data_IF_839791938856
#
_entry.id   IF_839791938856
#
_cell.length_a   1.000
_cell.length_b   1.000
_cell.length_c   1.000
_cell.angle_alpha   90.00
_cell.angle_beta   90.00
_cell.angle_gamma   90.00
#
_symmetry.space_group_name_H-M   'P 1'
#
loop_
_entity.id
_entity.type
_entity.pdbx_description
1 polymer ?
#
# COMPACT_ATOMS: atom_id res chain seq x y z
N UNK A 1 9.88 -6.27 -40.54
CA UNK A 1 9.61 -5.46 -39.48
C UNK A 1 7.91 -5.29 -39.46
N UNK A 2 7.27 -5.87 -38.12
CA UNK A 2 6.21 -5.69 -37.76
C UNK A 2 6.02 -4.80 -36.44
N UNK A 3 4.97 -3.25 -37.37
CA UNK A 3 4.60 -2.48 -36.42
C UNK A 3 3.44 -3.18 -36.11
N UNK A 4 3.72 -3.41 -34.47
CA UNK A 4 2.26 -3.60 -34.03
C UNK A 4 1.92 -2.00 -33.34
N UNK A 5 0.58 -1.41 -34.28
CA UNK A 5 -0.07 -0.32 -33.69
C UNK A 5 -1.30 -0.75 -33.46
N UNK A 6 -1.00 -1.29 -32.01
CA UNK A 6 -2.04 -1.87 -31.19
C UNK A 6 -2.61 -0.73 -30.22
N UNK A 7 -3.10 0.09 -30.05
CA UNK A 7 -3.62 1.26 -29.40
C UNK A 7 -4.31 0.60 -28.20
N UNK A 8 -5.23 -0.51 -28.50
CA UNK A 8 -6.28 -1.87 -27.82
C UNK A 8 -5.05 -1.92 -26.72
N UNK A 9 -3.52 -2.51 -27.25
CA UNK A 9 -3.03 -3.33 -26.24
C UNK A 9 -2.06 -2.68 -25.12
N UNK A 10 -1.88 -1.01 -25.48
CA UNK A 10 -1.73 -0.36 -24.04
C UNK A 10 -2.72 -0.10 -23.58
N UNK A 11 -4.03 -0.06 -23.80
CA UNK A 11 -5.09 0.32 -23.16
C UNK A 11 -5.64 -0.86 -21.92
N UNK A 12 -5.26 -2.13 -22.71
CA UNK A 12 -5.73 -3.80 -22.29
C UNK A 12 -4.49 -3.66 -21.24
N UNK A 13 -3.42 -3.35 -21.33
CA UNK A 13 -2.18 -3.34 -20.11
C UNK A 13 -2.49 -2.20 -19.06
N UNK A 14 -3.06 -1.34 -19.35
CA UNK A 14 -3.37 -0.46 -17.97
C UNK A 14 -4.53 -0.61 -17.26
N UNK A 15 -5.45 -1.40 -18.14
CA UNK A 15 -6.99 -1.81 -17.16
C UNK A 15 -6.54 -3.01 -16.40
N UNK A 16 -5.58 -3.89 -17.51
CA UNK A 16 -4.81 -5.05 -16.56
C UNK A 16 -4.08 -4.61 -15.11
N UNK A 17 -3.43 -3.77 -15.21
CA UNK A 17 -2.86 -3.30 -14.52
C UNK A 17 -3.67 -2.44 -13.13
N UNK A 18 -4.45 -1.91 -13.30
CA UNK A 18 -5.51 -1.54 -12.08
C UNK A 18 -6.36 -2.84 -12.21
N UNK A 19 -6.81 -3.77 -12.47
CA UNK A 19 -7.42 -4.53 -11.61
C UNK A 19 -6.56 -5.60 -11.07
N UNK A 20 -5.45 -5.85 -11.06
CA UNK A 20 -4.36 -6.54 -10.47
C UNK A 20 -3.64 -6.07 -9.17
N UNK A 21 -3.54 -4.55 -9.25
CA UNK A 21 -2.45 -3.90 -7.98
C UNK A 21 -3.19 -3.13 -7.64
N UNK A 22 -3.49 -3.59 -6.39
CA UNK A 22 -3.90 -2.50 -5.56
C UNK A 22 -3.10 -1.46 -5.45
N UNK A 23 -4.00 -0.39 -6.26
CA UNK A 23 -3.84 1.15 -6.43
C UNK A 23 -2.73 1.93 -4.82
N UNK A 24 -3.53 1.81 -3.83
CA UNK A 24 -2.94 2.11 -2.74
C UNK A 24 -2.35 0.98 -1.87
N UNK A 25 -1.59 1.32 -0.43
CA UNK A 25 -1.23 0.56 0.22
C UNK A 25 -1.22 1.71 1.54
N UNK A 26 -1.09 0.72 2.99
CA UNK A 26 -1.32 1.55 3.96
C UNK A 26 0.41 1.37 4.69
N UNK A 27 1.22 2.09 5.49
CA UNK A 27 2.31 2.03 6.50
C UNK A 27 2.27 2.81 7.35
N UNK A 28 3.03 2.45 8.35
CA UNK A 28 3.15 3.44 9.72
C UNK A 28 4.52 4.25 9.73
N UNK A 29 4.55 5.52 10.13
CA UNK A 29 5.28 5.66 10.32
C UNK A 29 5.85 6.28 11.85
N UNK A 30 5.43 5.65 12.75
CA UNK A 30 6.02 5.91 13.78
C UNK A 30 5.79 4.56 14.80
N UNK A 31 6.57 4.07 16.00
CA UNK A 31 6.63 3.08 16.46
C UNK A 31 6.10 3.43 17.96
N UNK A 32 5.29 2.39 18.32
CA UNK A 32 3.95 2.46 19.37
C UNK A 32 4.18 0.88 20.09
N UNK A 33 3.85 0.72 20.98
CA UNK A 33 2.99 -0.48 21.66
C UNK A 33 1.90 0.24 21.56
N UNK A 34 1.16 -1.04 21.32
CA UNK A 34 -0.36 -1.49 21.23
C UNK A 34 -1.23 -2.59 21.90
N UNK A 35 -2.00 -2.30 22.87
CA UNK A 35 -2.56 -3.57 23.30
C UNK A 35 -3.78 -4.09 22.62
N UNK A 36 -3.88 -5.34 22.73
CA UNK A 36 -5.09 -5.86 22.06
C UNK A 36 -5.88 -6.95 23.00
N UNK A 37 -6.96 -6.44 23.70
CA UNK A 37 -7.90 -7.36 25.11
C UNK A 37 -9.37 -7.52 24.10
N UNK A 38 -9.31 -8.73 23.77
CA UNK A 38 -10.66 -9.41 23.92
C UNK A 38 -11.12 -10.17 24.85
N UNK A 39 -12.77 -9.82 25.56
CA UNK A 39 -13.09 -10.68 26.47
C UNK A 39 -14.47 -10.51 26.49
N UNK A 40 -14.70 -12.04 25.99
CA UNK A 40 -16.31 -12.21 25.89
C UNK A 40 -16.86 -12.98 26.90
N UNK A 41 -17.68 -12.80 27.87
CA UNK A 41 -18.58 -13.65 28.68
C UNK A 41 -19.85 -13.88 28.31
N UNK A 42 -20.65 -14.92 28.08
CA UNK A 42 -22.17 -15.38 27.68
C UNK A 42 -22.74 -16.73 28.09
N UNK A 43 -22.95 -16.41 28.74
CA UNK A 43 -23.98 -17.73 29.64
C UNK A 43 -23.04 -18.54 29.47
N UNK A 44 -21.79 -19.17 29.51
CA UNK A 44 -21.00 -20.70 29.83
C UNK A 44 -19.43 -20.37 29.26
N UNK A 45 -19.03 -20.97 28.40
CA UNK A 45 -17.48 -20.76 28.54
C UNK A 45 -17.50 -19.58 27.83
N UNK A 46 -16.52 -18.30 28.43
CA UNK A 46 -16.18 -17.48 27.91
C UNK A 46 -15.19 -17.36 26.42
N UNK A 47 -14.76 -16.50 26.57
CA UNK A 47 -13.36 -16.02 25.50
C UNK A 47 -12.43 -15.02 25.98
N UNK A 48 -11.29 -15.39 26.37
CA UNK A 48 -10.33 -14.56 26.72
C UNK A 48 -9.18 -14.61 25.42
N UNK A 49 -8.09 -13.32 25.22
CA UNK A 49 -6.93 -13.25 24.33
C UNK A 49 -6.93 -11.95 24.63
N UNK A 50 -5.66 -11.59 24.87
CA UNK A 50 -4.64 -10.36 25.29
C UNK A 50 -3.02 -10.51 25.13
N UNK A 51 -2.80 -9.34 24.29
CA UNK A 51 -1.37 -9.31 23.69
C UNK A 51 -1.09 -8.20 23.56
N UNK A 52 0.27 -7.69 24.04
CA UNK A 52 0.84 -6.70 23.72
C UNK A 52 1.75 -6.67 22.50
N UNK A 53 1.41 -5.64 21.63
CA UNK A 53 2.49 -5.78 20.54
C UNK A 53 3.06 -4.64 20.17
N UNK A 54 4.39 -4.68 19.99
CA UNK A 54 5.22 -3.00 19.66
C UNK A 54 5.11 -2.96 18.06
N UNK A 55 4.94 -2.26 17.70
CA UNK A 55 4.11 -1.99 16.42
C UNK A 55 5.38 -1.12 15.58
N UNK A 56 6.49 -1.33 14.40
CA UNK A 56 7.66 -0.53 14.22
C UNK A 56 7.41 -0.13 12.78
N UNK A 57 7.62 0.81 12.03
CA UNK A 57 8.02 1.07 10.42
C UNK A 57 9.42 0.30 9.99
N UNK A 58 9.08 -0.84 9.18
CA UNK A 58 9.90 -1.88 8.74
C UNK A 58 10.35 -1.23 6.81
N UNK A 59 10.88 0.25 6.64
CA UNK A 59 10.99 0.09 5.41
C UNK A 59 11.84 -0.93 4.50
N UNK A 60 11.13 -1.45 3.15
CA UNK A 60 11.76 -2.19 2.11
C UNK A 60 12.23 -3.53 2.77
N UNK A 61 11.52 -3.62 4.05
CA UNK A 61 11.94 -5.39 4.15
C UNK A 61 10.47 -5.98 4.90
N UNK A 62 9.10 -5.19 4.03
CA UNK A 62 8.17 -5.78 4.11
C UNK A 62 7.99 -6.03 5.48
N UNK A 63 7.20 -7.26 5.82
CA UNK A 63 6.30 -7.88 6.95
C UNK A 63 7.33 -8.76 7.63
N UNK A 64 7.67 -8.54 8.97
CA UNK A 64 8.28 -9.29 10.01
C UNK A 64 7.36 -9.40 11.48
N UNK A 65 7.93 -10.66 11.89
CA UNK A 65 7.03 -10.71 13.30
C UNK A 65 8.14 -11.33 13.93
N UNK A 66 8.14 -10.77 15.17
CA UNK A 66 9.18 -11.13 16.47
C UNK A 66 8.63 -11.76 17.22
N UNK A 67 8.56 -12.56 18.00
CA UNK A 67 8.31 -13.54 19.17
C UNK A 67 9.44 -12.82 20.50
N UNK A 68 9.04 -12.51 21.48
CA UNK A 68 9.58 -11.46 22.41
C UNK A 68 9.41 -12.04 23.72
N UNK A 69 8.09 -13.09 23.46
CA UNK A 69 7.50 -13.48 24.89
C UNK A 69 8.41 -14.14 25.95
N UNK A 70 8.25 -13.61 27.01
CA UNK A 70 8.99 -13.84 28.15
C UNK A 70 8.66 -14.52 29.48
N UNK A 71 8.65 -15.48 30.33
CA UNK A 71 8.11 -15.99 31.17
C UNK A 71 6.93 -17.08 30.86
N UNK A 72 6.31 -17.36 29.37
CA UNK A 72 5.28 -18.21 29.25
C UNK A 72 3.79 -17.33 29.37
N UNK A 73 3.77 -15.88 29.40
CA UNK A 73 2.95 -14.94 29.81
C UNK A 73 1.57 -15.57 28.37
N UNK A 74 2.18 -15.55 27.32
CA UNK A 74 1.59 -16.33 26.18
C UNK A 74 2.05 -17.78 26.11
N UNK A 75 0.69 -18.32 25.97
CA UNK A 75 1.54 -20.01 25.35
C UNK A 75 1.87 -19.77 24.15
N UNK A 76 2.86 -21.06 23.87
CA UNK A 76 3.25 -21.12 22.88
C UNK A 76 2.75 -21.51 21.81
N UNK A 77 1.63 -21.99 21.37
CA UNK A 77 0.47 -22.46 20.77
C UNK A 77 -0.46 -21.38 20.38
N UNK A 78 -0.12 -20.00 21.11
CA UNK A 78 -0.91 -18.82 20.82
C UNK A 78 -0.29 -17.87 19.53
N UNK A 79 0.98 -17.78 20.05
CA UNK A 79 1.76 -16.80 19.44
C UNK A 79 1.94 -16.89 17.57
N UNK A 80 1.90 -18.04 17.32
CA UNK A 80 1.53 -18.30 15.63
C UNK A 80 0.03 -17.76 14.91
N UNK A 81 -0.55 -17.78 15.98
CA UNK A 81 -2.03 -17.43 16.02
C UNK A 81 -2.10 -16.00 15.65
N UNK A 82 -1.76 -15.31 16.70
CA UNK A 82 -1.40 -14.35 17.19
C UNK A 82 -0.59 -13.56 15.66
N UNK A 83 0.49 -13.79 14.81
CA UNK A 83 0.98 -13.71 13.78
C UNK A 83 0.14 -13.49 12.80
N UNK A 84 -0.73 -14.69 12.27
CA UNK A 84 -1.71 -15.04 11.40
C UNK A 84 -2.73 -13.87 11.87
N UNK A 85 -3.08 -13.67 12.86
CA UNK A 85 -4.70 -12.45 13.12
C UNK A 85 -3.87 -11.15 12.41
N UNK A 86 -2.29 -10.96 13.21
CA UNK A 86 -1.88 -9.63 12.68
C UNK A 86 -1.79 -9.49 10.90
N UNK A 87 -1.26 -10.67 10.22
CA UNK A 87 -1.07 -10.71 8.89
C UNK A 87 -3.16 -10.79 8.39
N UNK A 88 -4.12 -11.52 8.61
CA UNK A 88 -5.06 -11.24 8.23
C UNK A 88 -6.12 -9.64 8.71
N UNK A 89 -5.40 -9.17 9.40
CA UNK A 89 -5.69 -8.02 10.00
C UNK A 89 -5.22 -6.63 8.85
N UNK A 90 -3.84 -7.03 8.79
CA UNK A 90 -3.01 -6.02 8.09
C UNK A 90 -3.42 -5.90 6.25
N UNK A 91 -4.09 -7.27 6.01
CA UNK A 91 -4.81 -7.64 4.31
C UNK A 91 -5.97 -6.46 4.60
N UNK A 92 -6.39 -6.09 5.49
CA UNK A 92 -7.79 -5.50 4.93
C UNK A 92 -7.14 -3.81 5.55
N UNK A 93 -6.27 -3.31 5.99
CA UNK A 93 -6.01 -2.03 6.52
C UNK A 93 -6.32 -1.37 7.69
N UNK A 94 -6.01 -0.43 8.53
CA UNK A 94 -6.22 0.68 9.35
C UNK A 94 -7.16 1.97 9.29
N UNK A 95 -6.56 2.53 7.85
CA UNK A 95 -6.93 4.22 7.62
C UNK A 95 -7.60 4.08 6.62
N UNK A 96 -8.07 3.23 5.44
CA UNK A 96 -8.39 3.37 4.55
C UNK A 96 -8.66 2.19 3.53
N UNK A 97 -8.95 0.88 4.40
CA UNK A 97 -8.92 -0.60 4.15
C UNK A 97 -7.59 -0.98 2.80
N UNK A 98 -6.80 -0.54 2.68
CA UNK A 98 -5.86 -1.15 2.04
C UNK A 98 -4.76 -1.70 3.04
N UNK A 99 -4.37 -2.73 2.02
CA UNK A 99 -3.13 -3.78 2.91
C UNK A 99 -2.03 -2.76 3.13
N UNK A 100 -1.84 -3.42 4.37
CA UNK A 100 -0.34 -2.42 5.03
C UNK A 100 0.91 -3.06 4.42
N UNK A 101 2.13 -2.70 4.60
CA UNK A 101 2.99 -3.21 4.01
C UNK A 101 4.34 -2.45 5.16
N UNK A 102 5.57 -2.89 5.20
CA UNK A 102 6.78 -2.56 5.69
C UNK A 102 6.40 -2.11 7.14
N UNK A 103 6.02 -3.16 7.95
CA UNK A 103 5.68 -3.03 9.36
C UNK A 103 6.42 -4.24 10.29
N UNK A 104 6.95 -3.78 11.00
CA UNK A 104 7.44 -4.94 12.02
C UNK A 104 6.60 -4.89 13.29
N UNK A 105 6.20 -5.81 13.72
CA UNK A 105 5.52 -6.92 15.09
C UNK A 105 6.41 -7.90 15.69
N UNK A 106 6.57 -6.69 17.03
CA UNK A 106 6.87 -7.35 18.46
C UNK A 106 5.85 -7.67 19.12
N UNK A 107 5.68 -9.12 19.33
CA UNK A 107 4.91 -9.59 20.57
C UNK A 107 5.68 -10.14 21.79
N UNK A 108 5.54 -8.71 22.41
CA UNK A 108 6.67 -8.77 23.97
C UNK A 108 5.75 -9.44 25.05
N UNK A 109 4.65 -8.77 25.70
CA UNK A 109 3.56 -9.64 26.78
C UNK A 109 2.21 -9.56 26.13
N UNK A 110 1.39 -10.25 27.47
CA UNK A 110 0.22 -10.39 27.13
C UNK A 110 -0.26 -11.59 28.21
N UNK A 111 -1.46 -12.25 28.08
CA UNK A 111 -1.96 -12.74 29.22
C UNK A 111 -2.71 -13.86 28.59
N UNK A 112 -2.85 -14.94 29.38
CA UNK A 112 -4.06 -15.99 29.27
C UNK A 112 -4.90 -16.38 30.15
N UNK A 113 -5.97 -16.77 30.07
CA UNK A 113 -7.15 -17.20 30.89
C UNK A 113 -7.06 -18.88 30.85
N UNK A 114 -6.77 -20.16 31.76
CA UNK A 114 -6.63 -21.72 31.36
C UNK A 114 -7.94 -22.46 30.55
N UNK A 115 -8.93 -21.76 31.25
CA UNK A 115 -10.26 -22.08 30.46
C UNK A 115 -11.20 -21.21 29.40
N UNK A 116 -10.81 -19.85 29.23
CA UNK A 116 -11.39 -18.88 28.37
C UNK A 116 -10.96 -18.51 26.96
N UNK A 117 -9.50 -18.77 27.33
CA UNK A 117 -8.41 -18.17 25.73
C UNK A 117 -8.96 -19.57 24.61
N UNK A 118 -8.55 -19.21 23.08
CA UNK A 118 -8.58 -20.25 22.41
C UNK A 118 -7.90 -19.47 21.71
N UNK A 119 -7.89 -19.58 20.09
CA UNK A 119 -7.45 -19.73 18.99
C UNK A 119 -7.77 -18.45 18.72
N UNK A 120 -8.83 -18.14 18.14
CA UNK A 120 -10.53 -17.42 17.94
C UNK A 120 -9.82 -16.11 18.78
N UNK A 121 -9.81 -16.11 20.25
CA UNK A 121 -9.93 -15.14 20.98
C UNK A 121 -8.55 -14.48 20.93
N UNK A 122 -7.48 -14.72 20.64
CA UNK A 122 -6.08 -14.39 20.31
C UNK A 122 -5.84 -13.69 18.79
N UNK A 123 -6.84 -14.47 18.07
CA UNK A 123 -6.26 -13.63 16.70
C UNK A 123 -7.28 -12.39 16.68
N UNK A 124 -8.36 -12.18 17.54
CA UNK A 124 -9.51 -11.30 17.79
C UNK A 124 -8.31 -10.03 18.50
N UNK A 125 -8.01 -10.55 19.27
CA UNK A 125 -6.81 -9.83 20.14
C UNK A 125 -5.69 -9.05 19.20
N UNK A 126 -5.38 -9.70 18.68
CA UNK A 126 -3.98 -8.85 17.48
C UNK A 126 -4.75 -8.14 16.48
N UNK A 127 -5.50 -8.37 16.21
CA UNK A 127 -6.62 -7.73 15.11
C UNK A 127 -7.01 -5.97 16.21
N UNK A 128 -7.31 -6.42 17.15
CA UNK A 128 -7.45 -4.75 18.54
C UNK A 128 -6.39 -4.49 18.28
N UNK A 129 -5.20 -4.62 18.51
CA UNK A 129 -3.49 -4.63 19.20
C UNK A 129 -3.59 -3.56 17.85
N UNK A 130 -3.56 -4.15 16.50
CA UNK A 130 -3.40 -3.24 14.85
C UNK A 130 -4.52 -2.44 15.08
N UNK A 131 -5.89 -2.54 15.24
CA UNK A 131 -6.58 -1.17 15.19
C UNK A 131 -6.26 -0.14 16.48
N UNK A 132 -5.34 -0.31 17.59
CA UNK A 132 -4.97 0.56 18.46
C UNK A 132 -3.74 1.31 17.39
N UNK A 133 -2.75 0.92 17.01
CA UNK A 133 -2.05 1.40 16.08
C UNK A 133 -2.70 2.43 15.17
N UNK A 134 -3.63 2.17 14.36
CA UNK A 134 -4.00 3.91 13.90
C UNK A 134 -3.60 5.14 14.84
N UNK A 135 -4.12 5.03 16.01
CA UNK A 135 -4.09 6.51 17.03
C UNK A 135 -2.51 6.69 17.35
N UNK A 136 -1.81 5.80 17.32
CA UNK A 136 -0.63 5.66 18.21
C UNK A 136 0.52 5.87 17.05
N UNK A 137 0.21 5.15 15.90
CA UNK A 137 1.39 4.69 14.91
C UNK A 137 1.63 5.60 13.71
N UNK A 138 0.51 7.12 14.03
CA UNK A 138 0.47 7.81 12.32
C UNK A 138 0.53 6.64 11.18
N UNK A 139 -0.26 5.75 11.04
CA UNK A 139 -0.38 5.83 10.19
C UNK A 139 -0.44 6.12 8.56
N UNK A 140 0.14 5.88 7.19
CA UNK A 140 -0.07 6.84 6.30
C UNK A 140 -0.65 6.04 5.02
N UNK A 141 -1.49 6.70 4.15
CA UNK A 141 -1.20 6.41 2.85
C UNK A 141 -0.06 6.34 1.48
N UNK A 142 -0.14 5.05 0.83
CA UNK A 142 1.00 5.04 -0.27
C UNK A 142 0.79 5.04 -1.59
N UNK A 143 1.04 5.58 -2.33
CA UNK A 143 0.79 5.44 -3.92
C UNK A 143 2.06 4.72 -4.79
N UNK A 144 1.39 4.16 -5.53
CA UNK A 144 2.63 3.53 -6.34
C UNK A 144 2.81 4.69 -7.55
N UNK A 145 4.13 4.57 -7.35
CA UNK A 145 5.09 5.63 -8.71
C UNK A 145 5.43 4.78 -9.53
N UNK A 146 5.01 5.55 -10.82
CA UNK A 146 5.43 4.29 -12.28
C UNK A 146 6.77 5.80 -13.19
N UNK A 147 8.06 4.76 -13.37
CA UNK A 147 8.69 5.31 -14.34
C UNK A 147 8.09 5.43 -15.58
N UNK A 148 8.12 6.67 -16.31
CA UNK A 148 7.27 6.74 -17.49
C UNK A 148 8.76 7.37 -18.50
N UNK A 149 8.49 6.27 -19.50
CA UNK A 149 9.31 6.68 -20.84
C UNK A 149 8.58 7.41 -21.87
N UNK A 150 8.39 8.07 -22.59
CA UNK A 150 7.61 8.70 -23.41
C UNK A 150 8.48 9.19 -24.75
N UNK A 151 8.06 8.52 -26.03
CA UNK A 151 9.03 8.57 -27.07
C UNK A 151 7.83 9.56 -27.78
N UNK A 152 8.57 10.96 -28.04
CA UNK A 152 7.82 11.77 -29.18
C UNK A 152 8.37 12.48 -30.18
N UNK A 153 8.31 13.31 -31.38
CA UNK A 153 9.25 14.39 -32.18
C UNK A 153 9.77 15.25 -31.36
N UNK A 154 10.47 16.14 -31.38
CA UNK A 154 10.87 17.45 -30.75
C UNK A 154 10.38 18.23 -30.53
N UNK A 155 9.13 18.61 -31.66
CA UNK A 155 8.27 19.36 -31.47
C UNK A 155 7.32 19.25 -30.62
N UNK A 156 6.59 17.91 -29.85
CA UNK A 156 5.46 18.00 -29.26
C UNK A 156 6.18 17.81 -27.49
N UNK A 157 7.49 17.85 -27.42
CA UNK A 157 8.53 18.20 -25.72
C UNK A 157 7.53 19.05 -25.17
N UNK A 158 7.31 20.33 -25.33
CA UNK A 158 6.40 21.24 -24.60
C UNK A 158 5.07 20.70 -24.13
N UNK A 159 4.68 19.97 -25.40
CA UNK A 159 3.17 19.86 -24.56
C UNK A 159 2.99 18.46 -23.71
N UNK A 160 4.04 17.44 -24.02
CA UNK A 160 3.92 16.21 -23.43
C UNK A 160 4.60 16.63 -21.85
N UNK A 161 5.73 17.39 -21.56
CA UNK A 161 6.34 17.97 -20.12
C UNK A 161 5.16 18.39 -19.35
N UNK A 162 4.32 19.51 -20.10
CA UNK A 162 3.30 20.31 -19.40
C UNK A 162 2.27 19.04 -19.02
N UNK A 163 1.93 18.52 -20.03
CA UNK A 163 0.99 17.12 -19.67
C UNK A 163 1.40 16.33 -18.40
N UNK A 164 2.82 15.71 -18.11
CA UNK A 164 3.01 15.18 -17.59
C UNK A 164 3.68 15.28 -16.31
N UNK A 165 3.54 16.84 -16.06
CA UNK A 165 3.46 18.28 -14.74
C UNK A 165 2.29 18.52 -14.45
N UNK A 166 1.29 18.21 -15.10
CA UNK A 166 -0.31 18.26 -14.55
C UNK A 166 -0.73 17.30 -13.82
N UNK A 167 -0.08 16.00 -14.06
CA UNK A 167 -0.31 14.96 -13.61
C UNK A 167 0.92 14.29 -12.52
N UNK A 168 0.99 15.64 -11.54
CA UNK A 168 2.40 15.43 -10.75
C UNK A 168 3.44 14.55 -10.71
N UNK A 169 3.31 14.46 -12.00
CA UNK A 169 4.66 14.32 -12.65
C UNK A 169 6.48 14.88 -12.26
N UNK A 170 7.09 14.30 -11.99
CA UNK A 170 8.41 14.43 -11.59
C UNK A 170 9.29 13.94 -12.94
N UNK A 171 9.74 15.03 -13.98
CA UNK A 171 10.78 15.17 -15.14
C UNK A 171 12.08 14.42 -14.57
N UNK A 172 12.64 13.60 -15.06
CA UNK A 172 13.74 12.99 -14.90
C UNK A 172 15.07 13.51 -15.54
N UNK A 173 14.38 14.03 -16.77
CA UNK A 173 15.56 14.48 -17.92
C UNK A 173 14.54 13.72 -19.47
N UNK A 174 15.53 14.34 -20.81
CA UNK A 174 15.19 13.67 -21.44
C UNK A 174 16.56 13.09 -22.39
N UNK A 175 16.23 12.61 -23.56
CA UNK A 175 17.51 12.17 -23.87
C UNK A 175 17.40 12.26 -25.62
N UNK A 176 18.25 12.87 -26.68
CA UNK A 176 17.89 12.41 -27.92
C UNK A 176 17.97 11.07 -28.77
N UNK A 177 16.55 10.87 -29.34
CA UNK A 177 16.83 8.90 -29.99
C UNK A 177 16.66 9.65 -31.69
N UNK A 178 17.59 9.63 -32.10
CA UNK A 178 17.46 9.69 -33.49
C UNK A 178 16.70 11.51 -34.07
N UNK A 179 15.50 11.14 -34.47
CA UNK A 179 14.66 12.10 -34.64
C UNK A 179 13.45 12.70 -33.84
N UNK A 180 13.42 11.36 -32.74
CA UNK A 180 12.52 11.84 -31.43
C UNK A 180 13.37 12.13 -30.68
N UNK A 181 12.69 12.61 -29.27
CA UNK A 181 12.81 12.93 -27.93
C UNK A 181 12.71 11.98 -27.08
N UNK A 182 12.97 10.89 -26.19
CA UNK A 182 12.90 9.94 -24.80
C UNK A 182 12.82 11.01 -23.80
N UNK A 183 11.18 11.11 -23.18
CA UNK A 183 11.55 12.06 -21.90
C UNK A 183 10.69 11.04 -20.59
N UNK A 184 11.86 11.24 -19.76
CA UNK A 184 11.67 10.30 -18.40
C UNK A 184 11.09 11.16 -17.62
N UNK A 185 9.97 10.46 -16.83
CA UNK A 185 9.40 10.68 -15.65
C UNK A 185 8.85 9.99 -14.63
N UNK A 186 8.68 10.41 -13.38
CA UNK A 186 7.97 9.35 -12.19
C UNK A 186 6.81 9.60 -12.07
N UNK A 187 5.66 9.53 -12.54
CA UNK A 187 4.16 10.08 -11.86
C UNK A 187 3.35 8.93 -11.07
N UNK A 188 2.56 9.31 -10.54
CA UNK A 188 2.16 8.63 -9.62
C UNK A 188 0.45 7.79 -10.39
N UNK A 189 0.48 6.82 -10.75
CA UNK A 189 -0.27 5.17 -11.45
C UNK A 189 -1.80 5.96 -10.96
N UNK A 190 -2.46 6.57 -10.24
CA UNK A 190 -3.76 7.14 -10.22
C UNK A 190 -3.66 8.26 -11.30
N UNK A 191 -2.68 8.91 -11.71
CA UNK A 191 -2.54 10.38 -12.85
C UNK A 191 -2.72 10.05 -14.19
N UNK A 192 -2.21 8.25 -13.94
CA UNK A 192 -2.08 7.95 -15.71
C UNK A 192 -3.19 7.30 -16.29
N UNK A 193 -4.50 7.45 -15.90
CA UNK A 193 -5.38 7.11 -16.40
C UNK A 193 -5.76 8.05 -17.77
N UNK A 194 -6.04 7.46 -18.92
CA UNK A 194 -6.18 8.35 -19.61
C UNK A 194 -5.16 8.89 -20.50
N UNK A 195 -3.80 8.73 -20.43
CA UNK A 195 -2.22 8.91 -20.77
C UNK A 195 -2.60 8.74 -22.39
N UNK A 196 -2.89 7.31 -22.39
CA UNK A 196 -3.20 7.02 -23.77
C UNK A 196 -3.88 7.92 -24.72
N UNK A 197 -4.75 8.60 -24.56
CA UNK A 197 -5.75 9.06 -25.23
C UNK A 197 -5.06 10.72 -24.99
N UNK A 198 -4.46 11.75 -23.95
CA UNK A 198 -4.09 12.74 -23.92
C UNK A 198 -2.50 12.53 -24.78
N UNK A 199 -1.59 11.30 -24.78
CA UNK A 199 -0.35 11.51 -25.68
C UNK A 199 -0.83 12.11 -26.60
N UNK A 200 -1.83 10.85 -27.29
CA UNK A 200 -2.25 10.68 -29.00
C UNK A 200 -3.12 11.83 -29.37
N UNK A 201 -3.52 12.76 -28.59
CA UNK A 201 -3.93 13.88 -28.76
C UNK A 201 -2.63 15.51 -29.12
N UNK A 202 -1.88 14.72 -27.67
CA UNK A 202 -0.81 15.93 -27.18
C UNK A 202 0.51 15.61 -28.62
N UNK A 203 0.53 14.71 -29.21
CA UNK A 203 1.49 14.32 -30.43
C UNK A 203 1.16 13.94 -31.73
N UNK A 204 -0.57 14.10 -32.00
CA UNK A 204 -0.65 13.83 -32.95
C UNK A 204 -0.61 12.55 -33.48
N UNK A 205 -0.55 11.83 -32.38
CA UNK A 205 -0.71 10.26 -32.93
C UNK A 205 0.72 9.75 -32.93
N UNK A 206 2.05 10.64 -32.98
CA UNK A 206 3.21 10.05 -33.51
C UNK A 206 3.75 10.13 -31.95
N UNK A 207 3.08 10.46 -30.67
CA UNK A 207 3.99 9.88 -29.52
C UNK A 207 3.50 8.35 -28.93
N UNK A 208 4.74 7.94 -28.17
CA UNK A 208 4.62 6.70 -27.51
C UNK A 208 4.80 6.38 -26.14
N UNK A 209 4.57 5.74 -25.09
CA UNK A 209 5.04 5.90 -23.61
C UNK A 209 4.94 4.30 -23.51
N UNK A 210 5.64 3.91 -22.26
CA UNK A 210 6.45 2.84 -21.21
C UNK A 210 6.21 3.31 -20.20
N UNK A 211 5.42 2.29 -18.93
CA UNK A 211 5.72 2.67 -17.75
C UNK A 211 5.62 1.61 -17.04
N UNK A 212 6.53 1.34 -15.99
CA UNK A 212 6.79 0.15 -14.75
C UNK A 212 6.97 1.24 -13.90
N UNK A 213 6.14 -0.18 -12.46
CA UNK A 213 5.92 0.46 -11.14
C UNK A 213 7.61 0.52 -10.83
N UNK A 214 7.83 1.58 -10.47
CA UNK A 214 9.60 2.30 -9.60
C UNK A 214 9.17 1.52 -8.02
N UNK A 215 8.80 2.49 -7.25
CA UNK A 215 8.55 2.66 -6.01
C UNK A 215 7.21 2.87 -5.10
N UNK A 216 6.70 2.82 -3.90
CA UNK A 216 5.73 3.60 -3.61
C UNK A 216 6.06 4.80 -2.53
N UNK A 217 5.17 5.83 -2.55
CA UNK A 217 5.69 6.90 -2.14
C UNK A 217 4.06 7.32 -1.21
N UNK A 218 4.80 8.41 -0.35
CA UNK A 218 3.43 8.93 0.59
C UNK A 218 2.42 9.49 -0.15
N UNK A 219 1.13 9.21 -0.39
CA UNK A 219 0.28 10.31 -0.55
C UNK A 219 -0.06 12.19 -0.19
N UNK A 220 -0.14 12.83 -0.91
CA UNK A 220 -0.20 14.05 -0.25
C UNK A 220 -1.50 14.12 0.50
N UNK A 221 -1.21 14.92 1.87
CA UNK A 221 -1.77 15.21 2.86
C UNK A 221 -3.62 15.02 2.10
N UNK A 222 -4.10 16.35 1.48
CA UNK A 222 -5.17 16.78 1.31
C UNK A 222 -6.30 15.33 0.13
N UNK A 223 -4.82 14.49 -0.79
CA UNK A 223 -5.49 13.56 -1.75
C UNK A 223 -5.44 12.37 -0.47
N UNK A 224 -4.95 11.93 0.51
CA UNK A 224 -5.14 11.09 1.37
C UNK A 224 -6.80 11.40 2.10
N UNK A 225 -7.12 12.68 2.54
CA UNK A 225 -8.23 12.84 3.36
C UNK A 225 -9.25 12.45 2.39
N UNK A 226 -9.09 13.08 1.13
CA UNK A 226 -10.20 12.61 0.74
C UNK A 226 -10.23 10.83 -0.12
N UNK A 227 -9.38 9.95 0.06
CA UNK A 227 -9.66 8.82 -0.21
C UNK A 227 -10.37 8.17 1.15
N UNK A 228 -9.45 8.66 2.02
CA UNK A 228 -9.88 8.09 3.51
C UNK A 228 -11.30 8.34 3.97
N UNK A 229 -11.96 9.31 3.03
CA UNK A 229 -13.32 9.93 3.79
C UNK A 229 -14.07 8.92 2.62
N UNK A 230 -14.15 8.87 1.51
CA UNK A 230 -14.82 8.51 0.09
C UNK A 230 -14.82 6.39 1.21
N UNK A 231 -13.59 6.19 1.88
CA UNK A 231 -13.58 4.44 1.86
C UNK A 231 -13.78 4.45 3.29
N UNK A 232 -14.02 5.37 4.22
CA UNK A 232 -15.41 5.39 5.41
C UNK A 232 -16.16 5.46 5.17
N UNK A 233 -17.26 5.85 4.15
CA UNK A 233 -18.81 5.94 3.99
C UNK A 233 -19.13 4.71 3.33
N UNK A 234 -18.19 3.37 2.79
CA UNK A 234 -18.65 2.39 2.89
C UNK A 234 -18.20 1.21 3.45
#
# INVERSE_FOLDING_TARGET
>A
PFFFNDTATTEIYTLSLHDALPIYRETLTQAAECEGKYIKQSGGRGQYGHVWVKFEPNPEKGYEFVDAIVGGVVPREYIPVTDKGLQEAMAGGILAGYPMVDVKATLFDGSYHDVDSSEMAFKIAASMALKEAKNKCKPVLLEPIMKVEVVVPEEYMGNVMGDLTSRRGKPLGNESRGNALSINAMVPLAEMFGYATSLRSNSQGRGNFTMTLDHYEEVPKNIAEEIIKKNSIN
#
